data_IF_259239195140
#
_entry.id   IF_259239195140
#
_cell.length_a   1.000
_cell.length_b   1.000
_cell.length_c   1.000
_cell.angle_alpha   90.00
_cell.angle_beta   90.00
_cell.angle_gamma   90.00
#
_symmetry.space_group_name_H-M   'P 1'
#
loop_
_entity.id
_entity.type
_entity.pdbx_description
1 polymer ?
#
# COMPACT_ATOMS: atom_id res chain seq x y z
N UNK A 1 25.81 -2.99 16.85
CA UNK A 1 24.54 -3.14 17.51
C UNK A 1 23.50 -3.07 16.30
N UNK A 2 23.07 -4.59 16.25
CA UNK A 2 21.86 -4.60 15.07
C UNK A 2 20.24 -4.85 15.67
N UNK A 3 19.74 -5.57 14.56
CA UNK A 3 18.09 -5.37 14.53
C UNK A 3 17.15 -4.53 13.61
N UNK A 4 15.61 -4.56 14.29
CA UNK A 4 14.86 -4.02 13.21
C UNK A 4 15.00 -2.73 13.08
N UNK A 5 15.03 -1.90 14.61
CA UNK A 5 15.51 -1.04 14.63
C UNK A 5 16.32 0.13 14.14
N UNK A 6 17.66 -0.67 13.81
CA UNK A 6 18.51 0.11 13.33
C UNK A 6 18.74 -0.33 11.50
N UNK A 7 17.85 -1.14 11.24
CA UNK A 7 17.20 -0.81 9.64
C UNK A 7 15.97 -0.21 9.36
N UNK A 8 15.52 0.38 10.37
CA UNK A 8 14.34 1.34 10.00
C UNK A 8 14.93 3.06 9.01
N UNK A 9 16.20 3.35 9.51
CA UNK A 9 16.37 4.62 9.05
C UNK A 9 16.95 4.15 7.80
N UNK A 10 17.16 3.24 7.02
CA UNK A 10 17.35 3.06 5.53
C UNK A 10 16.64 2.07 4.66
N UNK A 11 16.52 0.82 5.70
CA UNK A 11 15.37 0.00 5.02
C UNK A 11 14.17 -0.44 6.12
N UNK A 12 12.82 -0.35 5.07
CA UNK A 12 11.64 -0.96 5.69
C UNK A 12 11.37 -2.08 4.80
N UNK A 13 10.78 -2.99 5.41
CA UNK A 13 9.73 -4.58 4.56
C UNK A 13 8.43 -4.16 4.68
N UNK A 14 7.73 -4.29 3.87
CA UNK A 14 6.12 -4.41 3.96
C UNK A 14 5.40 -5.62 4.00
N UNK A 15 5.19 -6.36 4.62
CA UNK A 15 3.80 -7.36 3.77
C UNK A 15 2.83 -7.00 3.48
N UNK A 16 2.75 -7.39 2.19
CA UNK A 16 1.06 -7.17 1.89
C UNK A 16 0.07 -8.36 2.04
N UNK A 17 -0.76 -8.41 2.70
CA UNK A 17 -1.87 -9.44 2.79
C UNK A 17 -2.83 -9.71 1.71
N UNK A 18 -2.67 -11.02 0.81
CA UNK A 18 -3.77 -11.38 0.32
C UNK A 18 -3.48 -10.96 -1.44
N UNK A 19 -2.08 -10.02 -1.55
CA UNK A 19 -1.30 -10.14 -2.86
C UNK A 19 -0.55 -11.21 -3.13
N UNK A 20 -0.82 -11.68 -4.39
CA UNK A 20 -0.19 -12.91 -5.23
C UNK A 20 0.87 -12.25 -5.85
N UNK A 21 1.82 -12.95 -6.77
CA UNK A 21 3.17 -12.79 -7.23
C UNK A 21 3.13 -10.98 -8.31
N UNK A 22 3.33 -10.00 -7.53
CA UNK A 22 3.47 -8.42 -8.28
C UNK A 22 1.79 -8.19 -8.37
N UNK A 23 0.78 -8.96 -8.55
CA UNK A 23 -0.58 -7.95 -8.86
C UNK A 23 -1.38 -9.05 -8.21
N UNK A 24 -2.68 -8.56 -8.07
CA UNK A 24 -4.11 -9.40 -8.14
C UNK A 24 -4.21 -9.92 -6.51
N UNK A 25 -5.50 -10.54 -6.42
CA UNK A 25 -5.67 -11.62 -4.99
C UNK A 25 -6.80 -12.01 -5.67
N UNK A 26 -7.16 -13.31 -4.56
CA UNK A 26 -8.01 -13.77 -4.71
C UNK A 26 -9.25 -13.98 -3.52
N UNK A 27 -8.89 -12.59 -2.91
CA UNK A 27 -10.00 -12.41 -1.48
C UNK A 27 -10.23 -10.89 -0.91
N UNK A 28 -9.89 -9.96 -2.51
CA UNK A 28 -10.76 -9.17 -2.40
C UNK A 28 -9.94 -8.41 -1.55
N UNK A 29 -8.49 -8.73 -1.12
CA UNK A 29 -7.68 -7.85 -0.47
C UNK A 29 -6.95 -6.87 -1.62
N UNK A 30 -6.64 -5.77 -0.63
CA UNK A 30 -6.05 -4.56 -1.60
C UNK A 30 -4.44 -4.84 -1.95
N UNK A 31 -4.11 -5.17 -2.96
CA UNK A 31 -3.24 -5.54 -3.71
C UNK A 31 -2.12 -4.17 -4.65
N UNK A 32 -3.04 -3.49 -4.99
CA UNK A 32 -2.53 -2.01 -5.65
C UNK A 32 -2.10 -1.44 -5.13
N UNK A 33 -0.75 -0.79 -4.73
CA UNK A 33 0.31 0.63 -3.97
C UNK A 33 0.97 1.05 -5.23
N UNK A 34 1.00 1.04 -6.40
CA UNK A 34 1.59 1.59 -7.59
C UNK A 34 2.98 0.95 -7.36
N UNK A 35 3.25 -0.34 -6.83
CA UNK A 35 4.36 -1.04 -6.85
C UNK A 35 5.12 -1.61 -8.54
N UNK A 36 6.24 -1.49 -8.71
CA UNK A 36 7.23 -2.04 -9.75
C UNK A 36 6.56 -3.30 -10.61
N UNK A 37 6.12 -2.95 -11.81
CA UNK A 37 5.59 -4.30 -12.59
C UNK A 37 3.95 -4.38 -12.20
N UNK A 38 3.38 -4.01 -11.60
CA UNK A 38 1.76 -3.93 -10.46
C UNK A 38 1.14 -3.32 -12.13
N UNK A 39 1.09 -2.49 -12.21
CA UNK A 39 0.77 -1.08 -13.33
C UNK A 39 0.59 -1.77 -14.67
N UNK A 40 1.03 -2.85 -14.94
CA UNK A 40 0.79 -3.59 -15.80
C UNK A 40 -0.30 -4.80 -15.92
N UNK A 41 -1.03 -4.79 -14.57
CA UNK A 41 -2.41 -5.40 -14.76
C UNK A 41 -3.43 -4.24 -14.85
N UNK A 42 -3.27 -3.25 -14.80
CA UNK A 42 -4.46 -2.19 -15.26
C UNK A 42 -4.51 -1.24 -16.51
N UNK A 43 -3.28 -1.08 -16.71
CA UNK A 43 -3.04 -0.41 -18.34
C UNK A 43 -1.71 0.01 -18.26
N UNK A 44 -0.67 0.28 -19.40
CA UNK A 44 0.31 0.63 -19.70
C UNK A 44 0.66 2.01 -19.51
N UNK A 45 -0.70 2.95 -19.56
CA UNK A 45 -0.81 4.48 -19.48
C UNK A 45 -0.99 4.74 -17.77
N UNK A 46 -1.07 3.61 -17.10
CA UNK A 46 -0.82 3.68 -15.23
C UNK A 46 0.47 3.97 -15.11
N UNK A 47 0.35 5.31 -14.20
CA UNK A 47 1.78 5.86 -13.73
C UNK A 47 1.23 6.00 -11.82
N UNK A 48 0.72 5.57 -11.23
CA UNK A 48 0.40 6.04 -9.87
C UNK A 48 -0.98 4.69 -9.59
N UNK A 49 -1.59 4.89 -8.35
CA UNK A 49 -2.85 4.87 -8.12
C UNK A 49 -4.12 5.36 -8.47
N UNK A 50 -4.52 4.63 -9.05
CA UNK A 50 -5.86 6.25 -9.96
C UNK A 50 -7.04 6.61 -8.59
N UNK A 51 -7.11 7.77 -8.83
CA UNK A 51 -8.02 8.67 -7.62
C UNK A 51 -7.38 8.96 -6.38
N UNK A 52 -6.01 8.52 -6.66
CA UNK A 52 -4.88 8.46 -5.33
C UNK A 52 -3.57 8.82 -5.91
N UNK A 53 -3.15 10.16 -6.51
CA UNK A 53 -2.27 9.78 -7.49
C UNK A 53 -1.19 10.79 -6.15
N UNK A 54 -1.26 9.57 -4.77
CA UNK A 54 0.06 10.82 -3.61
C UNK A 54 0.82 9.47 -2.99
N UNK A 55 1.51 10.38 -2.43
CA UNK A 55 3.00 10.11 -1.37
C UNK A 55 2.21 8.95 -0.49
N UNK A 56 1.07 8.33 -0.69
CA UNK A 56 0.42 7.66 0.74
C UNK A 56 0.32 5.91 -0.26
N UNK A 57 -0.64 6.56 -1.81
CA UNK A 57 -0.70 5.62 -2.45
C UNK A 57 -0.05 4.54 -2.97
N UNK A 58 0.97 5.39 -3.07
CA UNK A 58 1.79 5.09 -4.23
C UNK A 58 3.30 5.04 -3.87
N UNK A 59 3.88 3.51 -3.97
CA UNK A 59 5.33 3.19 -3.42
C UNK A 59 6.61 4.44 -4.13
N UNK A 60 6.84 4.03 -5.13
CA UNK A 60 7.32 5.08 -5.64
C UNK A 60 7.85 6.45 -5.48
N UNK A 61 6.24 7.08 -5.11
CA UNK A 61 6.30 8.25 -4.80
C UNK A 61 6.92 8.16 -3.60
N UNK A 62 6.45 7.34 -2.53
CA UNK A 62 6.71 7.30 -1.32
C UNK A 62 8.32 7.33 -0.47
N UNK A 63 9.07 6.54 -1.91
CA UNK A 63 10.15 6.50 -2.15
C UNK A 63 11.60 8.08 -1.95
N UNK A 64 10.83 8.09 -3.44
CA UNK A 64 11.33 9.60 -3.83
C UNK A 64 11.68 10.45 -2.21
N UNK A 65 9.81 11.07 -1.74
CA UNK A 65 9.63 11.45 -0.57
C UNK A 65 10.87 10.86 0.70
N UNK A 66 10.98 9.74 1.12
CA UNK A 66 11.92 9.37 1.73
C UNK A 66 13.14 9.73 1.68
N UNK A 67 14.04 9.60 0.11
CA UNK A 67 15.20 9.79 0.13
C UNK A 67 15.44 11.34 -0.47
N UNK A 68 14.70 11.93 -0.84
CA UNK A 68 14.85 13.82 -1.52
C UNK A 68 14.53 14.46 -0.10
N UNK A 69 13.42 14.41 1.03
CA UNK A 69 12.76 15.37 1.80
C UNK A 69 13.00 14.37 2.89
N UNK A 70 13.24 13.14 3.50
CA UNK A 70 13.59 12.75 4.60
C UNK A 70 12.32 12.16 5.30
N UNK A 71 11.57 12.45 4.24
CA UNK A 71 9.98 11.96 4.74
C UNK A 71 9.85 10.25 4.95
N UNK A 72 9.76 10.09 6.70
CA UNK A 72 9.30 8.73 6.73
C UNK A 72 8.38 7.87 5.79
N UNK A 73 8.62 6.62 5.71
CA UNK A 73 7.22 5.80 5.65
C UNK A 73 6.86 5.28 6.40
N UNK A 74 5.40 5.37 6.86
CA UNK A 74 4.89 4.46 8.15
C UNK A 74 4.01 3.57 7.69
N UNK A 75 3.50 4.10 6.49
CA UNK A 75 2.48 3.38 5.94
C UNK A 75 2.70 3.39 4.28
N UNK A 76 2.15 2.79 3.44
CA UNK A 76 1.74 2.82 2.25
C UNK A 76 0.37 2.14 2.22
N UNK A 77 -0.46 3.34 1.30
CA UNK A 77 -1.99 2.46 1.55
C UNK A 77 -2.23 2.03 0.00
N UNK A 78 -2.31 0.12 0.30
CA UNK A 78 -3.30 -0.37 -1.01
C UNK A 78 -4.26 -0.76 -1.22
N UNK A 79 -4.40 -0.11 -2.64
CA UNK A 79 -6.19 -0.27 -3.19
C UNK A 79 -6.20 -1.23 -3.74
N UNK A 80 -7.47 -2.06 -3.82
CA UNK A 80 -8.72 -3.11 -4.78
C UNK A 80 -10.04 -2.46 -5.20
N UNK A 81 -10.44 -2.50 -6.18
CA UNK A 81 -11.65 -2.10 -6.99
C UNK A 81 -12.58 -2.99 -7.20
N UNK A 82 -13.90 -2.44 -7.36
CA UNK A 82 -14.91 -3.48 -6.62
C UNK A 82 -14.89 -4.61 -8.15
N UNK A 83 -14.34 -4.44 -9.45
CA UNK A 83 -14.21 -5.79 -10.47
C UNK A 83 -12.29 -4.76 -10.12
N UNK A 84 -11.39 -6.31 -10.31
CA UNK A 84 -10.41 -7.08 -10.22
C UNK A 84 -9.81 -6.30 -11.34
N UNK A 85 -9.00 -5.16 -11.13
CA UNK A 85 -8.00 -4.33 -12.57
C UNK A 85 -8.75 -3.51 -13.20
N UNK A 86 -9.99 -3.00 -12.29
CA UNK A 86 -10.67 -2.02 -13.17
C UNK A 86 -10.87 -1.14 -11.94
N UNK A 87 -10.21 -0.06 -12.37
CA UNK A 87 -10.40 1.55 -11.50
C UNK A 87 -11.71 2.18 -11.43
N UNK A 88 -12.43 2.00 -12.94
CA UNK A 88 -13.44 2.97 -12.94
C UNK A 88 -14.62 2.18 -12.40
N UNK A 89 -14.65 0.83 -11.66
CA UNK A 89 -15.14 0.28 -10.84
C UNK A 89 -15.59 1.02 -9.50
N UNK A 90 -14.78 1.52 -8.93
CA UNK A 90 -14.35 2.63 -7.29
C UNK A 90 -13.90 1.52 -6.89
N UNK A 91 -13.32 2.40 -5.84
CA UNK A 91 -12.50 1.31 -4.47
C UNK A 91 -13.71 0.46 -3.86
N UNK A 92 -13.24 -1.05 -3.55
CA UNK A 92 -13.88 -1.47 -2.87
C UNK A 92 -13.26 -1.52 -1.86
N UNK A 93 -12.32 -1.83 -1.23
CA UNK A 93 -11.18 -1.39 0.17
C UNK A 93 -9.93 -0.82 0.14
N UNK A 94 -9.47 -0.15 0.79
CA UNK A 94 -8.21 0.15 1.18
C UNK A 94 -7.11 -0.42 2.57
N UNK A 95 -6.41 -0.85 2.77
CA UNK A 95 -5.81 -0.92 4.00
C UNK A 95 -4.24 0.09 4.49
N UNK A 96 -4.09 0.02 4.90
CA UNK A 96 -2.55 0.54 5.16
C UNK A 96 -1.58 -0.61 5.17
N UNK A 97 -0.34 -0.94 4.26
CA UNK A 97 0.58 -1.55 4.63
C UNK A 97 1.95 -0.95 5.55
N UNK A 98 2.10 -1.94 6.53
CA UNK A 98 2.79 -1.39 7.74
C UNK A 98 3.97 -1.61 7.72
N UNK A 99 5.13 -1.36 8.19
CA UNK A 99 6.97 -1.47 8.19
C UNK A 99 6.76 -2.52 9.51
N UNK A 100 7.24 -3.54 8.79
CA UNK A 100 7.61 -4.97 9.82
C UNK A 100 8.36 -4.26 10.79
N UNK A 101 8.19 -4.76 11.84
CA UNK A 101 6.98 -6.33 12.63
C UNK A 101 5.49 -5.49 12.62
N UNK A 102 5.47 -4.20 12.37
CA UNK A 102 4.21 -3.91 12.68
C UNK A 102 2.61 -4.23 11.82
N UNK A 103 1.95 -4.55 12.01
CA UNK A 103 0.74 -4.88 10.86
C UNK A 103 -0.16 -3.95 10.92
N UNK A 104 -1.10 -4.50 10.06
CA UNK A 104 -2.37 -3.47 10.18
C UNK A 104 -3.31 -4.49 10.92
N UNK A 105 -4.19 -3.41 12.42
CA UNK A 105 -4.94 -3.75 12.56
C UNK A 105 -6.32 -2.97 13.13
N UNK A 106 -6.93 -3.15 12.98
CA UNK A 106 -8.43 -2.67 12.35
C UNK A 106 -8.88 -2.02 14.01
N UNK A 107 -9.38 -0.83 13.92
CA UNK A 107 -9.37 -0.07 15.69
C UNK A 107 -10.66 -0.59 16.24
N UNK A 108 -11.46 -1.19 15.52
CA UNK A 108 -12.80 -2.01 16.05
C UNK A 108 -14.26 -0.73 15.83
N UNK A 109 -13.85 0.40 15.12
CA UNK A 109 -14.68 1.03 14.93
C UNK A 109 -14.87 1.80 13.40
N UNK A 110 -15.63 2.14 12.79
CA UNK A 110 -15.37 2.51 11.69
C UNK A 110 -16.03 2.22 10.30
N UNK A 111 -15.99 2.41 9.23
CA UNK A 111 -15.73 1.52 7.89
C UNK A 111 -14.90 0.98 7.77
N UNK A 112 -15.08 -0.83 7.91
CA UNK A 112 -13.86 -1.51 7.48
C UNK A 112 -13.10 -1.72 5.99
N UNK A 113 -13.87 -0.96 4.81
CA UNK A 113 -13.21 -0.61 3.97
C UNK A 113 -12.69 0.81 3.68
N UNK A 114 -12.11 1.35 4.56
CA UNK A 114 -11.38 2.24 4.46
C UNK A 114 -9.89 2.80 5.54
N UNK A 115 -8.94 2.79 4.79
CA UNK A 115 -8.00 2.95 5.40
C UNK A 115 -7.49 3.08 7.39
N UNK A 116 -8.26 4.91 6.92
CA UNK A 116 -7.88 5.30 8.55
C UNK A 116 -8.66 4.62 10.25
N UNK A 117 -9.80 3.54 9.24
CA UNK A 117 -10.18 2.40 10.62
C UNK A 117 -9.31 1.08 11.00
N UNK A 118 -8.38 1.68 10.58
CA UNK A 118 -6.82 0.58 10.33
C UNK A 118 -5.24 1.24 11.43
N UNK A 119 -4.67 0.71 11.96
CA UNK A 119 -3.50 1.27 12.57
C UNK A 119 -2.56 0.29 12.59
N UNK A 120 -1.31 0.92 12.14
CA UNK A 120 -0.10 -0.15 12.19
C UNK A 120 0.61 0.00 13.65
N UNK A 121 0.49 -1.15 14.24
CA UNK A 121 0.83 -1.62 15.49
C UNK A 121 1.80 -2.87 16.24
#
# INVERSE_FOLDING_TARGET
>A
MGGVDALQSWFRYFLVPGLQHVSGTVVDAPWYFAGPGSHGRLSTATYSTPDYEDVRHDALLALMAWVENGTAVDEIVATTWKRMADPSSGVLRQRPLCPYPKTQTYRGNGDPNVPESFTCR
#
